data_IF_506205704014
#
_entry.id   IF_506205704014
#
_cell.length_a   1.000
_cell.length_b   1.000
_cell.length_c   1.000
_cell.angle_alpha   90.00
_cell.angle_beta   90.00
_cell.angle_gamma   90.00
#
_symmetry.space_group_name_H-M   'P 1'
#
loop_
_entity.id
_entity.type
_entity.pdbx_description
1 polymer ?
#
# COMPACT_ATOMS: atom_id res chain seq x y z
N UNK A 1 31.72 -7.49 26.54
CA UNK A 1 31.02 -8.32 26.03
C UNK A 1 29.37 -8.05 26.19
N UNK A 2 29.12 -6.82 26.34
CA UNK A 2 27.92 -6.23 26.44
C UNK A 2 27.01 -5.59 25.36
N UNK A 3 28.08 -5.36 24.29
CA UNK A 3 27.77 -4.48 23.22
C UNK A 3 26.56 -5.26 21.83
N UNK A 4 26.47 -6.77 21.94
CA UNK A 4 26.11 -7.05 20.99
C UNK A 4 24.42 -7.58 21.27
N UNK A 5 24.56 -7.94 22.39
CA UNK A 5 22.67 -8.55 23.22
C UNK A 5 21.75 -7.05 22.67
N UNK A 6 22.25 -5.61 23.13
CA UNK A 6 21.43 -4.57 22.74
C UNK A 6 20.98 -4.26 21.47
N UNK A 7 22.01 -4.60 20.35
CA UNK A 7 21.50 -4.48 19.17
C UNK A 7 20.11 -4.97 18.84
N UNK A 8 20.28 -6.70 19.52
CA UNK A 8 19.86 -7.79 18.41
C UNK A 8 17.62 -7.32 19.50
N UNK A 9 17.93 -6.75 20.88
CA UNK A 9 16.63 -6.46 21.28
C UNK A 9 15.76 -5.25 20.72
N UNK A 10 16.84 -4.42 19.93
CA UNK A 10 16.34 -3.57 18.86
C UNK A 10 15.68 -3.89 17.44
N UNK A 11 16.73 -4.58 17.54
CA UNK A 11 16.66 -5.31 15.83
C UNK A 11 14.86 -5.92 15.76
N UNK A 12 14.46 -6.70 16.65
CA UNK A 12 13.49 -7.52 16.72
C UNK A 12 12.01 -6.42 16.74
N UNK A 13 12.04 -5.55 17.49
CA UNK A 13 10.80 -4.56 17.26
C UNK A 13 10.45 -3.15 16.38
N UNK A 14 12.39 -2.48 15.61
CA UNK A 14 12.31 -2.34 14.49
C UNK A 14 11.60 -2.79 13.36
N UNK A 15 11.96 -4.34 13.19
CA UNK A 15 12.09 -5.75 12.59
C UNK A 15 10.14 -5.14 12.27
N UNK A 16 9.37 -5.68 13.43
CA UNK A 16 7.72 -5.63 13.32
C UNK A 16 7.74 -4.27 12.76
N UNK A 17 7.84 -3.32 13.27
CA UNK A 17 7.36 -1.87 12.60
C UNK A 17 7.71 -1.58 10.84
N UNK A 18 9.18 -2.36 10.64
CA UNK A 18 9.27 -1.77 9.31
C UNK A 18 8.21 -2.88 8.61
N UNK A 19 8.05 -4.29 8.82
CA UNK A 19 6.76 -5.23 8.05
C UNK A 19 5.49 -4.58 8.35
N UNK A 20 4.92 -3.85 9.39
CA UNK A 20 3.67 -3.26 9.74
C UNK A 20 3.27 -2.18 8.69
N UNK A 21 4.64 -1.03 8.49
CA UNK A 21 4.78 0.00 7.63
C UNK A 21 5.41 0.10 5.94
N UNK A 22 4.88 -1.13 5.79
CA UNK A 22 5.91 -1.37 4.38
C UNK A 22 4.78 -0.96 3.61
N UNK A 23 5.51 -0.45 2.24
CA UNK A 23 4.02 0.07 1.42
C UNK A 23 3.38 -0.53 0.55
N UNK A 24 3.58 -1.25 1.19
CA UNK A 24 2.81 -2.72 0.45
C UNK A 24 1.32 -2.66 0.74
N UNK A 25 0.74 -2.86 1.91
CA UNK A 25 -0.13 -2.09 3.23
C UNK A 25 -0.78 -0.85 2.84
N UNK A 26 -0.37 0.05 2.33
CA UNK A 26 -0.60 1.21 2.33
C UNK A 26 -2.31 1.10 1.48
N UNK A 27 -2.12 0.41 0.76
CA UNK A 27 -3.67 0.70 0.33
C UNK A 27 -5.00 0.29 0.99
N UNK A 28 -4.40 -1.14 1.35
CA UNK A 28 -5.12 -1.85 2.49
C UNK A 28 -5.69 -0.70 3.84
N UNK A 29 -4.38 0.20 4.05
CA UNK A 29 -4.87 1.34 5.17
C UNK A 29 -5.42 2.19 4.92
N UNK A 30 -5.76 2.84 3.62
CA UNK A 30 -5.85 3.47 3.12
C UNK A 30 -7.90 3.20 2.96
N UNK A 31 -8.07 2.04 2.34
CA UNK A 31 -9.47 1.78 3.04
C UNK A 31 -9.90 1.51 3.92
N UNK A 32 -9.11 0.71 4.82
CA UNK A 32 -9.80 1.14 6.19
C UNK A 32 -9.82 2.39 6.47
N UNK A 33 -8.93 3.84 6.14
CA UNK A 33 -9.32 4.67 6.98
C UNK A 33 -11.02 5.34 6.51
N UNK A 34 -10.79 4.62 4.98
CA UNK A 34 -12.57 5.14 4.11
C UNK A 34 -13.76 4.73 4.64
N UNK A 35 -13.50 3.31 5.16
CA UNK A 35 -14.77 2.30 5.73
C UNK A 35 -14.76 3.04 7.22
N UNK A 36 -13.77 3.75 7.85
CA UNK A 36 -13.59 3.94 9.36
C UNK A 36 -14.53 5.58 9.18
N UNK A 37 -14.35 6.04 8.29
CA UNK A 37 -14.93 7.46 8.23
C UNK A 37 -16.27 7.25 8.10
N UNK A 38 -16.79 8.30 8.86
CA UNK A 38 -18.64 8.48 8.90
C UNK A 38 -19.38 8.42 7.93
N UNK A 39 -18.89 9.21 7.18
CA UNK A 39 -19.79 9.71 6.03
C UNK A 39 -19.64 8.67 4.94
N UNK A 40 -19.16 7.91 5.07
CA UNK A 40 -18.94 6.00 4.32
C UNK A 40 -19.50 4.81 5.18
N UNK A 41 -19.84 5.22 6.61
CA UNK A 41 -19.84 4.17 7.27
C UNK A 41 -21.06 3.47 7.16
N UNK A 42 -22.21 3.83 6.58
CA UNK A 42 -23.98 3.18 6.21
C UNK A 42 -24.02 3.03 5.30
N UNK A 43 -23.19 3.33 3.96
CA UNK A 43 -23.35 3.55 2.78
C UNK A 43 -23.37 2.09 2.12
N UNK A 44 -22.23 1.07 2.64
CA UNK A 44 -21.91 0.10 1.76
C UNK A 44 -22.34 -1.47 3.08
N UNK A 45 -22.99 -2.42 2.80
CA UNK A 45 -23.18 -3.56 3.32
C UNK A 45 -22.09 -4.32 3.90
N UNK A 46 -21.67 -4.87 5.26
CA UNK A 46 -20.69 -4.92 5.96
C UNK A 46 -19.94 -6.18 4.88
N UNK A 47 -20.74 -7.19 4.38
CA UNK A 47 -20.50 -8.19 3.29
C UNK A 47 -19.54 -7.17 1.95
N UNK A 48 -20.07 -6.03 1.63
CA UNK A 48 -19.19 -5.83 0.85
C UNK A 48 -17.90 -5.13 0.89
N UNK A 49 -18.05 -4.79 1.83
CA UNK A 49 -16.79 -4.19 2.51
C UNK A 49 -15.82 -4.61 2.68
N UNK A 50 -15.91 -5.82 3.55
CA UNK A 50 -15.18 -7.04 3.69
C UNK A 50 -14.69 -7.81 2.23
N UNK A 51 -15.46 -8.03 1.57
CA UNK A 51 -15.47 -8.55 0.13
C UNK A 51 -13.66 -7.63 -0.52
N UNK A 52 -14.28 -6.24 -0.38
CA UNK A 52 -13.11 -5.27 -1.12
C UNK A 52 -11.98 -5.07 -0.63
N UNK A 53 -11.48 -5.40 1.01
CA UNK A 53 -10.48 -5.66 1.76
C UNK A 53 -10.30 -6.67 1.51
N UNK A 54 -10.56 -7.99 1.20
CA UNK A 54 -10.09 -9.10 0.78
C UNK A 54 -9.66 -8.96 -0.55
N UNK A 55 -10.28 -8.27 -1.83
CA UNK A 55 -9.67 -8.38 -2.83
C UNK A 55 -8.58 -7.81 -3.27
N UNK A 56 -8.31 -6.48 -2.58
CA UNK A 56 -7.19 -5.78 -2.28
C UNK A 56 -5.96 -6.21 -1.34
N UNK A 57 -6.66 -6.87 -0.69
CA UNK A 57 -5.18 -7.40 0.01
C UNK A 57 -4.57 -8.32 -0.34
N UNK A 58 -5.57 -9.36 -1.28
CA UNK A 58 -4.99 -10.57 -1.82
C UNK A 58 -4.01 -10.30 -3.02
N UNK A 59 -4.75 -9.23 -3.88
CA UNK A 59 -4.48 -8.67 -4.76
C UNK A 59 -2.75 -7.77 -4.87
N UNK A 60 -3.40 -6.95 -3.88
CA UNK A 60 -1.85 -6.18 -3.30
C UNK A 60 -1.17 -6.09 -2.73
N UNK A 61 -1.35 -7.43 -2.32
CA UNK A 61 -0.45 -7.61 -1.14
C UNK A 61 -0.20 -8.98 -1.10
N UNK A 62 -0.80 -10.14 -0.58
CA UNK A 62 -0.52 -11.69 -0.74
C UNK A 62 -0.24 -11.83 -2.03
N UNK A 63 -0.70 -12.05 -3.29
CA UNK A 63 0.26 -12.46 -4.24
C UNK A 63 1.52 -11.37 -4.68
N UNK A 64 1.22 -10.14 -4.63
CA UNK A 64 3.03 -9.47 -4.95
C UNK A 64 4.02 -10.02 -4.24
N UNK A 65 4.06 -10.83 -2.53
CA UNK A 65 4.65 -11.21 -1.68
C UNK A 65 4.58 -12.66 -2.15
N UNK A 66 3.66 -13.28 -2.90
CA UNK A 66 4.00 -14.55 -2.95
C UNK A 66 5.19 -14.95 -4.12
N UNK A 67 4.73 -13.92 -5.18
CA UNK A 67 5.97 -13.64 -6.15
C UNK A 67 7.43 -13.45 -5.93
N UNK A 68 7.78 -12.51 -4.45
CA UNK A 68 9.25 -12.33 -4.61
C UNK A 68 10.21 -13.83 -4.78
N UNK A 69 9.69 -14.92 -3.76
CA UNK A 69 10.57 -15.94 -3.98
C UNK A 69 10.25 -16.82 -5.06
N UNK A 70 9.15 -16.47 -6.22
CA UNK A 70 9.50 -16.57 -7.22
C UNK A 70 10.67 -15.93 -7.95
N UNK A 71 10.87 -14.62 -8.42
CA UNK A 71 11.58 -13.60 -8.32
C UNK A 71 13.31 -13.96 -8.47
N UNK A 72 13.00 -14.30 -6.85
CA UNK A 72 14.22 -15.02 -6.22
C UNK A 72 15.00 -16.33 -6.71
N UNK A 73 14.12 -17.27 -7.03
CA UNK A 73 14.57 -19.03 -7.79
C UNK A 73 14.98 -18.43 -8.74
N UNK A 74 14.51 -17.33 -9.68
CA UNK A 74 14.62 -17.15 -11.05
C UNK A 74 15.91 -16.02 -11.10
N UNK A 75 16.33 -15.82 -10.12
CA UNK A 75 17.82 -14.98 -9.96
C UNK A 75 17.37 -13.66 -10.53
N UNK A 76 16.39 -13.18 -10.39
CA UNK A 76 15.63 -11.75 -11.04
C UNK A 76 16.21 -10.60 -9.86
N UNK A 77 15.87 -10.99 -8.98
CA UNK A 77 16.03 -10.47 -7.67
C UNK A 77 17.49 -10.81 -6.49
N UNK A 78 18.04 -10.33 -6.26
CA UNK A 78 19.41 -10.97 -5.65
C UNK A 78 19.42 -10.98 -3.90
N UNK A 79 18.65 -10.32 -3.37
CA UNK A 79 18.17 -10.40 -2.10
C UNK A 79 16.59 -10.19 -1.72
N UNK A 80 16.53 -10.25 -0.37
CA UNK A 80 15.33 -9.50 0.08
C UNK A 80 14.95 -8.26 0.06
N UNK A 81 15.84 -7.55 0.13
CA UNK A 81 16.11 -5.80 0.41
C UNK A 81 15.79 -5.27 -0.55
N UNK A 82 16.22 -5.94 -1.71
CA UNK A 82 15.74 -5.31 -2.98
C UNK A 82 16.61 -4.21 -3.51
N UNK A 83 17.96 -4.00 -3.39
CA UNK A 83 18.63 -2.50 -3.20
C UNK A 83 18.61 -2.23 -4.48
N UNK A 84 18.95 -3.01 -5.47
CA UNK A 84 19.39 -2.41 -6.82
C UNK A 84 18.01 -1.93 -7.46
N UNK A 85 18.09 -0.51 -8.43
CA UNK A 85 17.04 -0.25 -8.97
C UNK A 85 16.93 -1.21 -10.12
N UNK A 86 17.49 -1.80 -11.13
CA UNK A 86 17.36 -3.04 -11.91
C UNK A 86 15.98 -3.91 -11.36
N UNK A 87 16.97 -4.21 -10.31
CA UNK A 87 15.77 -5.73 -9.61
C UNK A 87 14.38 -5.11 -9.49
N UNK A 88 14.03 -4.20 -8.71
CA UNK A 88 13.17 -3.59 -8.48
C UNK A 88 12.49 -3.34 -9.82
N UNK A 89 12.73 -3.21 -11.10
CA UNK A 89 11.84 -3.11 -11.81
C UNK A 89 10.51 -4.20 -12.06
N UNK A 90 11.30 -5.98 -12.43
CA UNK A 90 9.85 -6.60 -12.17
C UNK A 90 8.93 -6.77 -10.97
N UNK A 91 9.55 -6.75 -9.79
CA UNK A 91 8.55 -6.51 -8.89
C UNK A 91 7.38 -5.25 -8.71
N UNK A 92 7.55 -3.87 -9.20
CA UNK A 92 7.22 -2.81 -9.44
C UNK A 92 5.88 -2.97 -10.85
N UNK A 93 6.76 -3.42 -11.53
CA UNK A 93 5.96 -3.38 -12.98
C UNK A 93 4.88 -4.76 -12.28
N UNK A 94 5.48 -5.88 -11.79
CA UNK A 94 4.34 -6.63 -11.58
C UNK A 94 3.32 -6.22 -10.72
N UNK A 95 3.72 -5.31 -9.29
CA UNK A 95 2.63 -4.87 -8.58
C UNK A 95 1.66 -3.95 -9.82
N UNK A 96 2.23 -3.25 -10.30
CA UNK A 96 1.10 -2.26 -11.17
C UNK A 96 0.52 -3.00 -12.33
N UNK A 97 0.39 -4.09 -12.63
CA UNK A 97 -0.26 -5.01 -13.07
C UNK A 97 -1.65 -5.76 -12.30
N UNK A 98 -1.26 -6.12 -11.44
CA UNK A 98 -1.72 -6.84 -10.15
C UNK A 98 -3.15 -5.06 -9.85
N UNK A 99 -2.15 -4.04 -9.39
CA UNK A 99 -3.28 -2.99 -9.07
C UNK A 99 -4.21 -2.87 -10.33
N UNK A 100 -4.01 -3.24 -11.76
CA UNK A 100 -4.92 -2.77 -12.78
C UNK A 100 -5.75 -3.37 -12.72
N UNK A 101 -5.30 -4.99 -12.48
CA UNK A 101 -6.54 -6.14 -12.04
C UNK A 101 -7.31 -6.32 -10.88
N UNK A 102 -6.80 -5.56 -9.87
CA UNK A 102 -8.08 -5.02 -8.99
C UNK A 102 -8.92 -4.09 -9.17
N UNK A 103 -8.39 -2.88 -9.89
CA UNK A 103 -9.32 -1.85 -10.69
C UNK A 103 -10.42 -2.19 -11.55
N UNK A 104 -9.82 -3.12 -12.81
CA UNK A 104 -10.92 -4.21 -13.16
C UNK A 104 -11.44 -4.92 -13.05
N UNK A 105 -11.40 -5.56 -11.48
CA UNK A 105 -12.46 -6.43 -11.02
C UNK A 105 -13.22 -5.10 -10.28
N UNK A 106 -12.78 -4.85 -9.83
CA UNK A 106 -13.60 -3.45 -8.79
C UNK A 106 -14.18 -2.29 -9.60
N UNK A 107 -14.16 -2.20 -10.65
CA UNK A 107 -15.16 -1.32 -11.71
C UNK A 107 -16.07 -2.23 -11.94
N UNK A 108 -16.51 -3.54 -12.13
CA UNK A 108 -17.22 -4.16 -12.23
C UNK A 108 -18.33 -4.12 -11.25
N UNK A 109 -18.19 -3.63 -10.25
CA UNK A 109 -19.06 -3.57 -8.73
C UNK A 109 -19.95 -2.38 -9.04
N UNK A 110 -20.94 -2.08 -8.64
CA UNK A 110 -21.44 -1.35 -8.06
C UNK A 110 -21.01 -0.61 -6.95
N UNK A 111 -19.63 -0.20 -6.75
CA UNK A 111 -19.22 0.63 -5.56
C UNK A 111 -19.53 2.08 -5.77
N UNK A 112 -19.52 2.18 -4.70
CA UNK A 112 -19.73 4.23 -4.67
C UNK A 112 -18.12 4.78 -5.95
N UNK A 113 -18.24 6.01 -6.75
CA UNK A 113 -17.93 6.63 -7.33
C UNK A 113 -16.33 6.99 -6.87
N UNK A 114 -16.46 7.07 -5.40
CA UNK A 114 -15.32 7.10 -4.81
C UNK A 114 -14.36 5.92 -4.46
N UNK A 115 -14.73 5.25 -4.28
CA UNK A 115 -14.05 4.31 -3.96
C UNK A 115 -13.34 3.88 -5.50
N UNK A 116 -14.03 3.84 -6.63
CA UNK A 116 -13.55 3.75 -8.05
C UNK A 116 -12.18 4.41 -8.28
N UNK A 117 -12.77 5.85 -7.68
CA UNK A 117 -11.43 6.58 -8.24
C UNK A 117 -10.40 6.53 -7.28
N UNK A 118 -10.59 5.96 -5.56
CA UNK A 118 -9.52 6.09 -4.91
C UNK A 118 -8.43 4.25 -5.48
N UNK A 119 -9.26 3.74 -6.21
CA UNK A 119 -8.63 2.56 -6.64
C UNK A 119 -8.38 2.65 -7.99
N UNK A 120 -8.57 3.72 -8.53
CA UNK A 120 -7.55 3.95 -10.00
C UNK A 120 -6.56 5.32 -9.42
N UNK A 121 -6.70 5.76 -8.98
CA UNK A 121 -5.28 6.43 -8.03
C UNK A 121 -4.24 5.57 -7.51
N UNK A 122 -4.48 4.53 -6.51
CA UNK A 122 -3.44 3.35 -6.33
C UNK A 122 -2.71 2.94 -7.62
N UNK A 123 -3.84 2.57 -8.42
CA UNK A 123 -2.94 2.25 -10.09
C UNK A 123 -2.19 2.87 -10.47
N UNK A 124 -2.58 4.04 -10.58
CA UNK A 124 -2.04 5.36 -11.19
C UNK A 124 -0.70 5.52 -10.38
N UNK A 125 -0.84 5.71 -8.91
CA UNK A 125 0.36 5.62 -8.73
C UNK A 125 1.45 5.19 -8.90
N UNK A 126 0.78 3.45 -8.24
CA UNK A 126 2.34 2.41 -8.74
C UNK A 126 2.47 2.74 -10.11
N UNK A 127 1.77 3.05 -10.96
CA UNK A 127 2.26 3.29 -12.71
C UNK A 127 3.54 3.98 -12.42
N UNK A 128 2.95 5.02 -12.03
CA UNK A 128 3.89 6.30 -12.03
C UNK A 128 5.15 5.91 -11.12
N UNK A 129 5.35 5.36 -9.69
CA UNK A 129 6.49 5.06 -9.16
C UNK A 129 7.29 3.82 -9.94
N UNK A 130 6.28 3.18 -10.93
CA UNK A 130 7.09 2.01 -11.11
C UNK A 130 7.75 3.12 -12.75
N UNK A 131 7.27 3.59 -13.50
CA UNK A 131 7.81 4.47 -14.75
C UNK A 131 8.93 5.46 -13.96
N UNK A 132 9.07 6.11 -12.92
CA UNK A 132 10.11 6.84 -12.43
C UNK A 132 11.10 6.05 -11.60
N UNK A 133 10.93 4.50 -11.58
CA UNK A 133 12.30 4.17 -11.19
C UNK A 133 12.85 3.29 -12.00
N UNK A 134 12.50 3.76 -13.61
CA UNK A 134 13.55 3.37 -14.59
C UNK A 134 14.71 4.44 -14.64
N UNK A 135 14.09 5.57 -14.25
CA UNK A 135 15.41 6.98 -14.18
C UNK A 135 16.20 6.96 -12.83
N UNK A 136 15.04 7.18 -12.21
CA UNK A 136 15.63 7.29 -10.76
C UNK A 136 15.12 6.23 -9.14
N UNK A 137 16.14 6.13 -8.37
CA UNK A 137 15.75 5.18 -7.27
C UNK A 137 15.04 5.93 -6.21
N UNK A 138 13.31 5.85 -6.34
CA UNK A 138 12.14 6.20 -5.64
C UNK A 138 12.24 5.88 -4.42
N UNK A 139 11.50 6.39 -3.17
CA UNK A 139 11.37 5.20 -2.04
C UNK A 139 9.32 5.48 -2.07
N UNK A 140 9.58 4.20 -1.87
CA UNK A 140 7.93 3.38 -1.73
C UNK A 140 7.62 4.04 -0.61
N UNK A 141 8.52 3.79 0.35
CA UNK A 141 7.77 4.34 1.83
C UNK A 141 7.08 5.71 1.46
N UNK A 142 8.10 7.05 1.23
CA UNK A 142 7.95 8.09 0.63
C UNK A 142 6.20 8.36 0.05
N UNK A 143 6.19 7.66 -1.36
CA UNK A 143 5.26 7.41 -2.02
C UNK A 143 4.33 6.95 -1.31
N UNK A 144 4.24 6.33 -0.48
CA UNK A 144 2.43 5.38 0.21
C UNK A 144 2.57 6.37 0.92
N UNK A 145 3.20 7.02 2.10
CA UNK A 145 2.61 8.28 2.98
C UNK A 145 2.18 9.38 2.24
N UNK A 146 2.76 10.05 0.97
CA UNK A 146 2.12 10.85 0.39
C UNK A 146 0.60 10.50 -0.33
N UNK A 147 0.58 9.14 -0.97
CA UNK A 147 -1.12 8.52 -1.18
C UNK A 147 -1.74 9.03 0.02
N UNK A 148 -1.32 8.22 1.12
CA UNK A 148 -2.02 7.86 2.68
C UNK A 148 -2.23 9.27 2.71
N UNK A 149 -1.72 10.36 3.24
CA UNK A 149 -1.97 12.10 3.50
C UNK A 149 -2.68 12.54 2.93
N UNK A 150 -2.66 12.43 1.13
CA UNK A 150 -3.78 12.60 0.25
C UNK A 150 -4.93 12.10 0.46
N UNK A 151 -5.30 10.60 0.53
CA UNK A 151 -6.78 10.60 0.95
C UNK A 151 -7.30 10.67 2.79
N UNK A 152 -6.98 10.92 3.49
CA UNK A 152 -6.98 11.91 4.60
C UNK A 152 -7.19 13.22 4.44
N UNK A 153 -6.52 14.09 3.84
CA UNK A 153 -7.04 15.62 3.48
C UNK A 153 -8.45 15.16 2.75
N UNK A 154 -8.55 14.88 1.34
CA UNK A 154 -9.66 14.36 0.47
C UNK A 154 -11.08 14.25 1.81
N UNK A 155 -10.58 13.28 2.54
CA UNK A 155 -11.93 12.89 3.75
C UNK A 155 -12.06 13.75 3.88
N UNK A 156 -11.15 14.37 5.08
CA UNK A 156 -11.72 15.85 6.19
C UNK A 156 -11.85 17.18 5.44
N UNK A 157 -11.98 17.34 3.94
CA UNK A 157 -12.91 18.84 3.24
C UNK A 157 -14.48 17.87 3.03
N UNK A 158 -14.04 16.93 2.41
CA UNK A 158 -15.33 16.13 2.15
C UNK A 158 -16.40 15.89 3.41
N UNK A 159 -15.74 15.63 4.26
CA UNK A 159 -16.79 15.34 5.93
C UNK A 159 -16.91 16.78 6.96
N UNK A 160 -16.46 17.81 6.01
CA UNK A 160 -15.78 18.82 7.55
C UNK A 160 -15.60 18.66 8.73
N UNK A 161 -14.28 17.52 8.76
CA UNK A 161 -14.36 16.88 10.23
C UNK A 161 -12.64 17.02 10.21
N UNK A 162 -11.86 17.33 11.31
CA UNK A 162 -11.04 17.61 11.38
C UNK A 162 -10.09 15.99 11.47
N UNK A 163 -9.59 15.14 10.59
CA UNK A 163 -9.50 13.71 10.80
C UNK A 163 -7.52 14.09 11.28
N UNK A 164 -7.17 14.64 12.28
CA UNK A 164 -6.05 14.98 12.35
C UNK A 164 -5.21 13.57 12.73
N UNK A 165 -5.89 12.73 13.54
CA UNK A 165 -5.22 11.60 14.19
C UNK A 165 -4.59 10.57 12.86
N UNK A 166 -5.76 10.76 12.22
CA UNK A 166 -5.37 9.89 11.01
C UNK A 166 -4.03 10.09 9.82
N UNK A 167 -3.61 12.14 9.98
CA UNK A 167 -3.47 12.48 9.14
C UNK A 167 -1.67 12.12 9.88
N UNK A 168 -1.29 12.25 11.24
CA UNK A 168 -0.31 12.21 12.22
C UNK A 168 0.19 10.63 11.99
N UNK A 169 -0.75 9.78 11.77
CA UNK A 169 -0.55 8.07 11.45
C UNK A 169 0.08 8.06 10.23
N UNK A 170 -0.29 8.91 9.27
CA UNK A 170 0.05 8.94 7.97
C UNK A 170 1.55 9.20 7.23
N UNK A 171 1.95 11.05 8.71
CA UNK A 171 2.93 10.69 8.34
C UNK A 171 4.52 9.94 8.80
N UNK A 172 4.29 9.31 9.93
CA UNK A 172 4.93 8.38 10.44
C UNK A 172 5.18 7.21 10.14
N UNK A 173 3.88 6.72 9.38
CA UNK A 173 4.42 5.86 8.09
C UNK A 173 5.18 5.64 6.87
#
# INVERSE_FOLDING_TARGET
>A
MTTYETKDSFNKPAKIISVIFHPLFMPVYALLIIFSAPALFGYLPIQVKKLLVLIILVNNVLLPLSLLPFFRHWNIISSWTIDSRRERVFPLAMTTILYSVTAFILYGFPIPVFLKSFILATCFVSLLVTIINFWWKISLHSAGAGALIAIVIILSFKMNSPLVWYLISSVIA
#
